data_IF_476090725516
#
_entry.id   IF_476090725516
#
_cell.length_a   1.000
_cell.length_b   1.000
_cell.length_c   1.000
_cell.angle_alpha   90.00
_cell.angle_beta   90.00
_cell.angle_gamma   90.00
#
_symmetry.space_group_name_H-M   'P 1'
#
loop_
_entity.id
_entity.type
_entity.pdbx_description
1 polymer ?
#
# COMPACT_ATOMS: atom_id res chain seq x y z
N UNK A 1 45.21 -14.92 -13.27
CA UNK A 1 44.92 -14.41 -12.54
C UNK A 1 43.87 -15.55 -11.73
N UNK A 2 43.94 -15.99 -11.33
CA UNK A 2 43.19 -17.04 -10.82
C UNK A 2 43.24 -17.31 -9.25
N UNK A 3 42.69 -16.66 -8.47
CA UNK A 3 42.67 -17.11 -7.12
C UNK A 3 41.60 -16.89 -6.13
N UNK A 4 40.80 -16.94 -6.53
CA UNK A 4 38.84 -16.55 -6.02
C UNK A 4 38.12 -17.94 -5.87
N UNK A 5 38.63 -18.79 -6.70
CA UNK A 5 37.10 -19.66 -6.66
C UNK A 5 37.60 -20.56 -5.40
N UNK A 6 38.39 -21.07 -4.98
CA UNK A 6 39.48 -21.85 -3.82
C UNK A 6 38.66 -21.68 -2.72
N UNK A 7 38.57 -20.51 -2.25
CA UNK A 7 38.49 -19.83 -0.84
C UNK A 7 36.82 -20.00 -0.32
N UNK A 8 35.77 -19.65 -1.32
CA UNK A 8 34.67 -20.27 -1.38
C UNK A 8 33.73 -21.68 -1.26
N UNK A 9 34.72 -22.04 -1.93
CA UNK A 9 34.09 -23.93 -1.75
C UNK A 9 34.80 -24.08 -0.46
N UNK A 10 35.92 -23.95 0.29
CA UNK A 10 36.33 -24.04 1.59
C UNK A 10 35.18 -23.71 2.79
N UNK A 11 34.52 -22.64 2.96
CA UNK A 11 33.59 -22.23 4.02
C UNK A 11 32.88 -22.76 3.54
N UNK A 12 32.14 -23.29 2.63
CA UNK A 12 31.05 -23.87 2.53
C UNK A 12 30.87 -25.03 2.80
N UNK A 13 32.27 -26.18 2.94
CA UNK A 13 32.36 -27.12 3.50
C UNK A 13 32.48 -27.09 4.35
N UNK A 14 33.00 -26.06 5.26
CA UNK A 14 33.37 -25.88 6.93
C UNK A 14 31.83 -25.64 7.03
N UNK A 15 30.70 -25.19 6.70
CA UNK A 15 29.20 -24.90 7.32
C UNK A 15 28.76 -25.76 7.26
N UNK A 16 28.92 -26.84 6.11
CA UNK A 16 27.94 -28.29 6.41
C UNK A 16 28.41 -28.82 7.34
N UNK A 17 29.89 -28.69 7.66
CA UNK A 17 30.30 -30.29 8.74
C UNK A 17 30.36 -29.53 10.11
N UNK A 18 29.67 -28.14 10.18
CA UNK A 18 29.38 -27.38 12.10
C UNK A 18 27.56 -28.06 11.91
N UNK A 19 27.14 -27.58 11.30
CA UNK A 19 25.64 -27.89 11.12
C UNK A 19 25.54 -29.79 11.08
N UNK A 20 26.07 -30.86 10.85
CA UNK A 20 25.44 -32.22 10.94
C UNK A 20 26.51 -32.77 12.19
N UNK A 21 26.99 -32.07 12.97
CA UNK A 21 27.16 -32.57 14.16
C UNK A 21 26.64 -32.33 15.65
N UNK A 22 25.47 -30.80 15.37
CA UNK A 22 25.03 -30.39 16.51
C UNK A 22 23.01 -31.03 16.60
N UNK A 23 22.81 -31.83 15.55
CA UNK A 23 21.75 -32.51 15.27
C UNK A 23 21.32 -34.13 16.02
N UNK A 24 22.83 -34.22 16.48
CA UNK A 24 22.60 -35.97 16.65
C UNK A 24 22.53 -36.00 18.37
N UNK A 25 22.50 -34.97 19.59
CA UNK A 25 22.72 -35.34 20.79
C UNK A 25 21.87 -34.41 21.62
N UNK A 26 20.55 -34.11 20.89
CA UNK A 26 19.39 -33.26 21.98
C UNK A 26 18.23 -34.41 21.55
N UNK A 27 18.27 -35.65 20.77
CA UNK A 27 17.30 -36.49 20.14
C UNK A 27 17.14 -37.67 21.36
N UNK A 28 18.15 -37.71 22.12
CA UNK A 28 17.84 -39.46 22.61
C UNK A 28 17.63 -39.29 24.39
N UNK A 29 17.33 -37.93 25.01
CA UNK A 29 17.14 -37.70 25.93
C UNK A 29 15.50 -37.37 26.72
N UNK A 30 14.75 -37.22 25.68
CA UNK A 30 13.40 -36.73 25.99
C UNK A 30 12.31 -37.69 25.90
N UNK A 31 12.39 -39.18 25.57
CA UNK A 31 11.64 -39.95 25.25
C UNK A 31 11.54 -41.04 27.13
N UNK A 32 12.09 -40.91 27.56
CA UNK A 32 11.28 -42.12 29.04
C UNK A 32 10.97 -41.13 30.23
N UNK A 33 10.40 -40.18 29.82
CA UNK A 33 9.76 -39.57 31.28
C UNK A 33 8.20 -39.49 31.02
N UNK A 34 7.44 -40.46 30.53
CA UNK A 34 5.99 -39.67 30.64
C UNK A 34 4.96 -40.87 30.22
N UNK A 35 5.49 -42.08 31.17
CA UNK A 35 4.46 -43.30 31.74
C UNK A 35 4.53 -43.76 32.93
N UNK A 36 3.58 -42.80 33.83
CA UNK A 36 2.88 -43.14 35.03
C UNK A 36 2.29 -41.49 35.73
N UNK A 37 0.88 -41.72 35.04
CA UNK A 37 0.19 -40.76 36.35
C UNK A 37 -1.13 -41.00 35.54
N UNK A 38 -1.64 -42.17 35.25
CA UNK A 38 -3.57 -41.78 34.80
C UNK A 38 -4.00 -42.51 36.08
N UNK A 39 -4.62 -41.85 36.92
CA UNK A 39 -5.97 -42.55 37.70
C UNK A 39 -6.30 -41.26 38.71
N UNK A 40 -7.62 -41.14 38.20
CA UNK A 40 -8.49 -40.30 38.72
C UNK A 40 -8.65 -39.08 39.39
N UNK A 41 -9.31 -38.24 39.04
CA UNK A 41 -10.18 -37.25 39.73
C UNK A 41 -11.55 -37.04 38.80
N UNK A 42 -12.37 -37.03 38.75
CA UNK A 42 -14.13 -37.06 38.40
C UNK A 42 -14.65 -36.41 39.36
N UNK A 43 -15.09 -34.75 38.98
CA UNK A 43 -15.65 -34.13 39.59
C UNK A 43 -16.06 -32.45 38.58
N UNK A 44 -16.77 -32.09 38.16
CA UNK A 44 -17.66 -30.73 38.34
C UNK A 44 -16.79 -29.75 37.87
N UNK A 45 -16.55 -29.12 37.18
CA UNK A 45 -16.41 -27.64 37.02
C UNK A 45 -16.58 -27.65 35.55
N UNK A 46 -17.75 -26.28 35.17
CA UNK A 46 -18.03 -26.16 34.09
C UNK A 46 -17.13 -24.95 33.75
N UNK A 47 -15.78 -25.43 32.84
CA UNK A 47 -14.81 -24.50 32.44
C UNK A 47 -15.59 -24.39 31.38
N UNK A 48 -16.32 -22.96 30.93
CA UNK A 48 -16.44 -21.87 30.02
C UNK A 48 -14.75 -22.17 28.68
N UNK A 49 -14.26 -22.51 27.83
CA UNK A 49 -13.89 -22.27 27.33
C UNK A 49 -14.20 -20.60 26.20
N UNK A 50 -14.20 -20.21 26.89
CA UNK A 50 -13.96 -18.55 26.44
C UNK A 50 -12.89 -18.18 25.44
N UNK A 51 -13.08 -19.29 23.83
CA UNK A 51 -12.45 -18.90 22.56
C UNK A 51 -12.62 -17.15 22.32
N UNK A 52 -10.93 -17.10 23.43
CA UNK A 52 -10.34 -15.43 23.05
C UNK A 52 -10.72 -14.93 21.64
N UNK A 53 -11.66 -14.60 21.56
CA UNK A 53 -11.44 -14.30 20.06
C UNK A 53 -11.05 -12.78 20.14
N UNK A 54 -9.97 -12.69 19.53
CA UNK A 54 -8.76 -11.56 19.95
C UNK A 54 -9.53 -10.88 18.23
N UNK A 55 -11.33 -9.77 18.36
CA UNK A 55 -11.20 -9.08 17.56
C UNK A 55 -10.65 -8.21 18.07
N UNK A 56 -9.89 -7.39 17.24
CA UNK A 56 -9.47 -5.98 16.82
C UNK A 56 -10.74 -4.79 17.25
N UNK A 57 -10.60 -4.42 18.82
CA UNK A 57 -11.73 -3.71 19.22
C UNK A 57 -11.76 -2.67 18.12
N UNK A 58 -12.89 -2.32 17.36
CA UNK A 58 -12.98 -1.04 16.41
C UNK A 58 -13.55 -0.12 16.96
N UNK A 59 -12.60 1.01 16.59
CA UNK A 59 -12.72 2.38 17.19
C UNK A 59 -14.38 3.02 17.51
N UNK A 60 -14.22 3.24 18.66
CA UNK A 60 -15.38 4.08 19.34
C UNK A 60 -16.08 4.73 17.85
N UNK A 61 -17.04 4.44 17.37
CA UNK A 61 -17.61 5.41 16.19
C UNK A 61 -18.02 6.71 16.71
N UNK A 62 -18.50 7.36 17.78
CA UNK A 62 -18.47 8.96 18.63
C UNK A 62 -16.97 9.19 18.60
N UNK A 63 -15.72 8.64 18.74
CA UNK A 63 -14.59 9.00 18.75
C UNK A 63 -14.01 9.24 17.72
N UNK A 64 -14.08 8.27 16.38
CA UNK A 64 -14.16 8.15 14.89
C UNK A 64 -14.49 9.64 14.58
N UNK A 65 -16.04 9.83 14.62
CA UNK A 65 -16.76 11.35 13.97
C UNK A 65 -16.08 11.81 14.78
N UNK A 66 -15.36 12.49 15.95
CA UNK A 66 -15.08 14.08 16.70
C UNK A 66 -13.75 13.88 15.98
N UNK A 67 -12.61 12.66 16.54
CA UNK A 67 -11.47 13.22 15.67
C UNK A 67 -11.48 13.25 13.99
N UNK A 68 -12.55 13.54 13.46
CA UNK A 68 -12.51 13.52 12.03
C UNK A 68 -12.85 15.17 11.95
N UNK A 69 -13.78 15.79 12.57
CA UNK A 69 -14.31 16.94 12.95
C UNK A 69 -13.48 17.81 13.17
N UNK A 70 -12.78 17.30 13.91
CA UNK A 70 -11.47 18.27 15.28
C UNK A 70 -10.03 18.14 14.07
N UNK A 71 -10.18 17.58 13.26
CA UNK A 71 -9.06 17.22 12.24
C UNK A 71 -9.26 18.32 11.17
N UNK A 72 -10.41 18.65 10.48
CA UNK A 72 -11.25 19.55 9.76
C UNK A 72 -10.65 20.82 10.00
N UNK A 73 -11.42 21.02 11.68
CA UNK A 73 -11.69 22.66 11.81
C UNK A 73 -10.23 23.21 11.84
N UNK A 74 -9.40 22.24 12.68
CA UNK A 74 -7.87 22.22 13.39
C UNK A 74 -7.15 23.01 11.89
N UNK A 75 -7.46 21.77 10.64
CA UNK A 75 -6.34 22.27 9.42
C UNK A 75 -6.96 23.00 8.16
N UNK A 76 -8.16 23.16 7.84
CA UNK A 76 -9.30 24.18 7.23
C UNK A 76 -8.36 25.27 6.34
N UNK A 77 -7.65 26.05 7.59
CA UNK A 77 -6.97 27.33 7.32
C UNK A 77 -5.62 27.36 7.00
N UNK A 78 -4.79 25.71 7.13
CA UNK A 78 -3.37 25.69 6.49
C UNK A 78 -3.89 26.05 5.49
N UNK A 79 -2.57 26.99 4.13
CA UNK A 79 -2.41 27.09 3.31
C UNK A 79 -0.69 27.02 2.50
N UNK A 80 -0.30 26.08 3.58
CA UNK A 80 0.89 25.27 3.58
C UNK A 80 1.17 24.80 2.05
N UNK A 81 2.50 25.04 1.10
CA UNK A 81 2.59 24.13 -0.11
C UNK A 81 2.04 24.60 -1.28
N UNK A 82 2.12 24.18 -2.46
CA UNK A 82 1.52 24.38 -3.25
C UNK A 82 0.78 23.35 -4.36
N UNK A 83 -0.12 23.15 -5.58
CA UNK A 83 -0.59 22.33 -6.25
C UNK A 83 0.30 21.69 -7.00
N UNK A 84 0.54 20.55 -7.72
CA UNK A 84 1.35 20.37 -8.55
C UNK A 84 1.19 21.08 -9.90
N UNK A 85 1.98 21.61 -10.32
CA UNK A 85 2.44 22.47 -11.36
C UNK A 85 2.78 22.14 -12.74
N UNK A 86 3.52 20.63 -12.66
CA UNK A 86 4.01 19.89 -14.14
C UNK A 86 2.88 19.15 -14.55
N UNK A 87 1.49 19.61 -14.14
CA UNK A 87 0.31 18.55 -14.66
C UNK A 87 -0.54 19.96 -14.72
N UNK A 88 -0.81 20.59 -16.54
CA UNK A 88 -1.45 22.17 -16.26
C UNK A 88 -2.96 21.67 -15.04
N UNK A 89 -3.48 20.24 -15.44
CA UNK A 89 -4.84 20.07 -14.80
C UNK A 89 -4.64 20.78 -13.48
N UNK A 90 -3.90 19.64 -12.74
CA UNK A 90 -3.82 19.44 -11.65
C UNK A 90 -3.38 21.56 -10.84
N UNK A 91 -3.04 21.78 -11.64
CA UNK A 91 -2.16 23.15 -11.44
C UNK A 91 -3.11 24.28 -11.22
N UNK A 92 -4.56 23.84 -11.70
CA UNK A 92 -5.84 25.22 -11.90
C UNK A 92 -6.48 24.13 -10.94
N UNK A 93 -6.67 23.26 -9.95
CA UNK A 93 -7.61 22.95 -9.38
C UNK A 93 -7.48 23.76 -8.10
N UNK A 94 -8.88 23.89 -7.15
CA UNK A 94 -8.96 24.88 -6.86
C UNK A 94 -8.48 24.75 -5.17
N UNK A 95 -7.14 25.25 -4.54
CA UNK A 95 -6.50 25.04 -3.40
C UNK A 95 -6.74 24.90 -2.38
N UNK A 96 -8.55 25.37 -2.26
CA UNK A 96 -9.07 25.63 -1.06
C UNK A 96 -9.81 24.03 -0.50
N UNK A 97 -9.68 23.26 -1.65
CA UNK A 97 -10.58 22.31 -1.94
C UNK A 97 -10.14 21.05 -0.49
N UNK A 98 -10.85 20.72 0.58
CA UNK A 98 -10.76 19.77 1.39
C UNK A 98 -11.01 18.85 2.02
N UNK A 99 -11.38 17.15 2.17
CA UNK A 99 -12.00 16.75 2.34
C UNK A 99 -11.91 15.44 3.05
N UNK A 100 -11.98 14.93 4.37
CA UNK A 100 -11.83 14.04 4.91
C UNK A 100 -12.78 12.52 4.79
N UNK A 101 -12.27 11.72 4.86
CA UNK A 101 -13.24 10.39 5.17
C UNK A 101 -12.53 9.05 5.85
N UNK A 102 -13.07 8.97 6.47
CA UNK A 102 -12.92 7.33 7.69
C UNK A 102 -13.74 6.37 6.99
N UNK A 103 -13.35 5.39 6.94
CA UNK A 103 -14.04 4.01 6.56
C UNK A 103 -14.13 2.69 7.59
N UNK A 104 -14.89 2.38 8.01
CA UNK A 104 -13.97 1.07 9.38
C UNK A 104 -14.46 -0.18 8.32
N UNK A 105 -14.17 -1.18 8.98
CA UNK A 105 -14.18 -2.54 8.45
C UNK A 105 -15.46 -3.17 8.84
N UNK A 106 -16.36 -2.75 9.78
CA UNK A 106 -17.78 -2.68 10.05
C UNK A 106 -18.77 -1.69 9.16
N UNK A 107 -17.97 -1.41 8.13
CA UNK A 107 -18.71 -0.61 7.36
C UNK A 107 -19.66 0.88 7.12
N UNK A 108 -18.74 1.62 8.73
CA UNK A 108 -19.42 2.76 8.85
C UNK A 108 -18.52 3.76 8.43
N UNK A 109 -18.95 4.66 7.97
CA UNK A 109 -18.48 5.85 7.22
C UNK A 109 -18.60 7.54 7.93
N UNK A 110 -17.71 8.09 8.02
CA UNK A 110 -16.96 9.34 8.78
C UNK A 110 -16.67 10.10 8.23
N UNK A 111 -17.46 11.78 7.05
CA UNK A 111 -16.58 11.95 6.50
C UNK A 111 -17.09 14.19 6.64
N UNK A 112 -16.01 15.25 5.76
CA UNK A 112 -16.12 16.00 6.35
C UNK A 112 -15.41 16.60 5.22
N UNK A 113 -15.86 18.23 5.13
CA UNK A 113 -15.63 19.25 4.04
C UNK A 113 -15.73 18.51 2.37
N UNK A 114 -15.56 18.73 1.19
CA UNK A 114 -15.22 18.22 0.10
C UNK A 114 -15.60 17.13 -0.62
N UNK A 115 -16.53 16.42 0.38
CA UNK A 115 -16.37 14.68 0.45
C UNK A 115 -17.11 14.18 -1.21
N UNK A 116 -17.61 15.10 -1.70
CA UNK A 116 -17.97 14.52 -2.98
C UNK A 116 -17.62 15.08 -4.28
N UNK A 117 -16.66 16.01 -3.97
CA UNK A 117 -15.41 16.44 -4.85
C UNK A 117 -14.92 15.49 -5.23
N UNK A 118 -15.37 15.41 -6.80
CA UNK A 118 -14.30 14.12 -7.46
C UNK A 118 -12.59 14.68 -7.97
N UNK A 119 -11.50 14.01 -8.03
CA UNK A 119 -10.45 14.04 -7.79
C UNK A 119 -9.58 12.64 -7.94
N UNK A 120 -8.42 13.07 -9.33
CA UNK A 120 -7.87 12.00 -9.44
C UNK A 120 -6.91 11.08 -8.80
N UNK A 121 -6.84 9.97 -8.82
CA UNK A 121 -6.42 9.13 -7.87
C UNK A 121 -4.46 9.27 -8.13
N UNK A 122 -4.12 9.94 -9.43
CA UNK A 122 -2.88 9.78 -9.54
C UNK A 122 -1.98 8.32 -8.90
N UNK A 123 -0.71 8.88 -8.03
CA UNK A 123 0.04 7.37 -7.72
C UNK A 123 -0.56 6.56 -6.67
N UNK A 124 -1.79 7.02 -5.97
CA UNK A 124 -2.51 6.15 -5.11
C UNK A 124 -2.87 5.40 -5.89
N UNK A 125 -3.39 4.86 -7.74
CA UNK A 125 -3.38 3.89 -8.18
C UNK A 125 -2.61 2.78 -8.60
N UNK A 126 -1.53 2.64 -8.67
CA UNK A 126 -0.27 2.47 -8.01
C UNK A 126 -0.47 0.77 -7.11
N UNK A 127 -0.92 0.84 -6.17
CA UNK A 127 -1.56 -0.04 -4.81
C UNK A 127 -2.60 -0.96 -5.66
N UNK A 128 -3.58 -0.02 -6.08
CA UNK A 128 -4.64 -1.18 -6.48
C UNK A 128 -3.97 -2.01 -7.71
N UNK A 129 -3.53 -1.57 -9.08
CA UNK A 129 -2.37 -2.11 -10.11
C UNK A 129 -1.30 -2.75 -9.46
N UNK A 130 -0.73 -3.29 -8.45
CA UNK A 130 -0.18 -3.89 -7.70
C UNK A 130 -0.69 -4.76 -7.35
N UNK A 131 -1.79 -4.42 -6.42
CA UNK A 131 -2.79 -5.78 -6.03
C UNK A 131 -3.30 -6.46 -7.07
N UNK A 132 -3.68 -5.96 -7.84
CA UNK A 132 -4.35 -7.11 -9.56
C UNK A 132 -2.95 -7.34 -9.66
N UNK A 133 -1.81 -7.39 -10.12
CA UNK A 133 -0.84 -7.93 -10.15
C UNK A 133 0.01 -9.50 -9.65
N UNK A 134 -0.21 -8.85 -8.50
CA UNK A 134 0.09 -10.19 -7.13
C UNK A 134 -1.22 -11.23 -7.53
N UNK A 135 -2.65 -10.46 -7.39
CA UNK A 135 -3.52 -11.81 -7.82
C UNK A 135 -3.44 -12.43 -8.95
N UNK A 136 -2.86 -11.76 -10.13
CA UNK A 136 -2.76 -12.70 -11.54
C UNK A 136 -1.49 -13.51 -11.30
N UNK A 137 -0.50 -13.23 -10.67
CA UNK A 137 0.86 -13.62 -10.91
C UNK A 137 1.47 -14.39 -9.51
N UNK A 138 0.92 -14.13 -8.61
CA UNK A 138 1.09 -14.15 -7.05
C UNK A 138 2.56 -13.12 -6.86
N UNK A 139 2.76 -12.74 -5.33
CA UNK A 139 3.81 -11.79 -4.59
C UNK A 139 5.27 -12.64 -5.26
N UNK A 140 5.55 -13.69 -4.88
CA UNK A 140 6.82 -13.98 -5.38
C UNK A 140 7.38 -13.79 -7.07
N UNK A 141 6.35 -13.80 -7.72
CA UNK A 141 7.01 -13.32 -9.64
C UNK A 141 6.65 -11.82 -9.64
N UNK A 142 5.73 -11.49 -8.81
CA UNK A 142 5.79 -9.57 -8.77
C UNK A 142 7.22 -9.43 -8.10
N UNK A 143 7.44 -9.71 -6.79
CA UNK A 143 8.83 -9.44 -6.22
C UNK A 143 9.86 -9.73 -7.45
N UNK A 144 10.10 -10.83 -8.12
CA UNK A 144 11.24 -11.31 -8.88
C UNK A 144 11.32 -9.99 -10.16
N UNK A 145 10.16 -9.67 -10.64
CA UNK A 145 10.23 -8.53 -11.68
C UNK A 145 10.39 -7.72 -11.15
N UNK A 146 10.13 -7.08 -9.75
CA UNK A 146 9.79 -5.42 -10.09
C UNK A 146 10.65 -4.87 -8.59
N UNK A 147 10.45 -6.03 -7.34
CA UNK A 147 11.53 -5.48 -6.24
C UNK A 147 10.44 -5.17 -5.26
N UNK A 148 11.06 -4.72 -4.51
CA UNK A 148 10.48 -4.26 -3.40
C UNK A 148 11.04 -2.51 -2.57
N UNK A 149 12.54 -2.35 -3.01
CA UNK A 149 13.26 -1.74 -1.95
C UNK A 149 13.11 -0.50 -2.20
N UNK A 150 13.30 0.44 -0.97
CA UNK A 150 13.00 1.87 -1.42
C UNK A 150 14.06 2.77 -1.97
N UNK A 151 13.68 3.72 -2.57
CA UNK A 151 14.52 3.83 -4.01
C UNK A 151 15.61 5.26 -2.93
N UNK A 152 15.14 5.83 -2.06
CA UNK A 152 15.64 6.79 -1.48
C UNK A 152 15.77 8.37 -2.27
N UNK A 153 15.00 7.89 -3.51
CA UNK A 153 15.05 9.20 -4.32
C UNK A 153 13.53 9.67 -4.51
N UNK A 154 13.78 10.65 -5.52
CA UNK A 154 12.14 11.06 -6.03
C UNK A 154 11.51 10.08 -6.59
N UNK A 155 9.84 9.88 -6.61
CA UNK A 155 9.50 8.90 -7.36
C UNK A 155 9.46 8.70 -9.01
N UNK A 156 10.23 9.85 -9.35
CA UNK A 156 10.88 9.33 -11.19
C UNK A 156 11.90 9.85 -11.76
N UNK A 157 12.82 9.07 -10.32
CA UNK A 157 14.17 9.48 -10.82
C UNK A 157 14.43 8.51 -11.85
N UNK A 158 15.61 8.94 -12.84
CA UNK A 158 16.46 7.86 -13.69
C UNK A 158 17.32 7.36 -13.35
N UNK A 159 17.79 8.38 -11.80
CA UNK A 159 19.28 7.60 -11.73
C UNK A 159 18.99 6.08 -10.61
N UNK A 160 17.21 6.44 -9.99
CA UNK A 160 17.27 5.43 -9.30
C UNK A 160 16.94 4.01 -9.79
N UNK A 161 16.85 4.25 -11.31
CA UNK A 161 16.37 2.95 -11.97
C UNK A 161 17.83 2.79 -12.58
N UNK A 162 18.96 3.45 -13.25
CA UNK A 162 20.17 3.04 -13.49
C UNK A 162 21.15 2.23 -12.46
N UNK A 163 21.40 2.93 -11.03
CA UNK A 163 21.65 2.24 -10.06
C UNK A 163 21.06 1.39 -9.03
N UNK A 164 19.95 0.88 -9.09
CA UNK A 164 19.08 -0.60 -8.44
C UNK A 164 19.48 -1.23 -8.81
N UNK A 165 19.77 -2.38 -8.64
CA UNK A 165 19.99 -4.11 -8.88
C UNK A 165 18.46 -4.04 -10.25
N UNK A 166 17.46 -3.78 -9.27
CA UNK A 166 15.93 -4.36 -9.69
C UNK A 166 15.81 -3.72 -11.42
N UNK A 167 16.43 -2.27 -11.23
CA UNK A 167 16.32 -1.62 -12.58
C UNK A 167 14.80 -1.04 -12.40
N UNK A 168 14.00 -1.18 -11.50
CA UNK A 168 12.60 -0.73 -11.43
C UNK A 168 12.62 -0.01 -9.98
N UNK A 169 13.20 -0.13 -9.41
CA UNK A 169 13.02 0.24 -7.34
C UNK A 169 12.08 -0.52 -6.83
N UNK A 170 10.73 -0.30 -6.98
CA UNK A 170 9.27 -0.69 -6.27
C UNK A 170 8.36 -0.40 -6.97
N UNK A 171 7.36 -1.25 -6.53
CA UNK A 171 5.71 -0.93 -7.62
C UNK A 171 5.04 0.44 -7.06
N UNK A 172 5.35 1.22 -6.19
CA UNK A 172 4.93 2.65 -6.00
C UNK A 172 5.57 3.46 -6.21
N UNK A 173 7.26 3.71 -7.03
CA UNK A 173 7.62 4.62 -7.57
C UNK A 173 7.11 4.39 -9.10
N UNK A 174 7.37 5.37 -9.91
CA UNK A 174 6.80 5.83 -11.51
C UNK A 174 7.61 4.44 -12.62
N UNK A 175 8.47 4.19 -12.27
CA UNK A 175 9.74 3.05 -12.79
C UNK A 175 8.96 1.95 -12.40
N UNK A 176 8.84 1.39 -11.21
CA UNK A 176 8.18 0.07 -11.21
C UNK A 176 6.64 -0.16 -10.80
N UNK A 177 6.21 0.80 -11.50
CA UNK A 177 4.55 0.86 -11.48
C UNK A 177 4.07 0.68 -13.00
N UNK A 178 5.15 1.64 -14.01
CA UNK A 178 4.52 1.60 -15.38
C UNK A 178 5.46 0.02 -15.83
N UNK A 179 6.47 -0.52 -14.91
CA UNK A 179 6.66 -1.90 -14.99
C UNK A 179 5.54 -3.09 -14.46
N UNK A 180 5.21 -2.59 -13.93
CA UNK A 180 3.76 -3.37 -12.65
C UNK A 180 2.57 -3.38 -13.66
N UNK A 181 2.21 -2.34 -14.06
CA UNK A 181 1.37 -1.97 -15.29
C UNK A 181 1.57 -2.83 -16.53
N UNK A 182 2.48 -3.07 -17.28
CA UNK A 182 3.06 -4.24 -17.94
C UNK A 182 2.93 -5.44 -17.87
N UNK A 183 2.48 -5.97 -16.71
CA UNK A 183 2.58 -7.34 -15.97
C UNK A 183 0.86 -7.76 -16.69
N UNK A 184 0.39 -6.79 -16.67
CA UNK A 184 -1.14 -7.12 -16.14
C UNK A 184 -1.54 -7.93 -17.45
N UNK A 185 -2.24 -8.76 -17.59
CA UNK A 185 -2.62 -9.45 -18.82
C UNK A 185 -3.92 -9.61 -19.44
N UNK A 186 -4.05 -9.22 -20.58
CA UNK A 186 -5.22 -9.10 -21.52
C UNK A 186 -4.74 -9.59 -22.74
N UNK A 187 -5.64 -9.42 -24.04
CA UNK A 187 -5.31 -9.61 -25.35
C UNK A 187 -4.52 -8.40 -26.15
N UNK A 188 -5.02 -7.13 -25.50
CA UNK A 188 -4.81 -6.04 -25.91
C UNK A 188 -5.01 -5.07 -24.88
N UNK A 189 -4.79 -3.20 -25.02
CA UNK A 189 -4.38 -2.54 -24.18
C UNK A 189 -6.10 -2.26 -23.45
N UNK A 190 -7.35 -2.51 -24.51
CA UNK A 190 -8.26 -2.18 -23.79
C UNK A 190 -9.04 -3.18 -23.12
N UNK A 191 -8.91 -4.38 -23.26
CA UNK A 191 -8.94 -5.26 -22.42
C UNK A 191 -8.14 -5.19 -20.78
N UNK A 192 -6.80 -4.86 -20.61
CA UNK A 192 -6.11 -4.63 -19.57
C UNK A 192 -6.62 -3.74 -18.67
N UNK A 193 -7.31 -2.41 -19.64
CA UNK A 193 -7.61 -0.93 -19.37
C UNK A 193 -8.87 -1.48 -18.86
N UNK A 194 -9.64 -2.26 -19.18
CA UNK A 194 -11.19 -2.28 -18.26
C UNK A 194 -10.86 -3.43 -17.04
N UNK A 195 -10.03 -4.23 -17.12
CA UNK A 195 -9.44 -5.49 -16.38
C UNK A 195 -8.97 -4.54 -14.85
N UNK A 196 -8.24 -3.09 -15.12
CA UNK A 196 -7.40 -2.26 -14.48
C UNK A 196 -9.16 -1.45 -13.17
N UNK A 197 -9.17 -1.12 -14.28
CA UNK A 197 -10.64 0.17 -13.77
C UNK A 197 -11.67 -0.89 -13.39
N UNK A 198 -12.05 -1.84 -13.40
CA UNK A 198 -13.53 -3.01 -12.83
C UNK A 198 -12.72 -3.39 -11.50
N UNK A 199 -11.47 -3.39 -11.21
CA UNK A 199 -10.41 -4.34 -10.08
C UNK A 199 -10.69 -2.83 -9.10
N UNK A 200 -10.26 -1.71 -9.48
CA UNK A 200 -10.34 -0.48 -8.92
C UNK A 200 -12.22 0.15 -8.35
N UNK A 201 -13.14 -0.44 -9.46
CA UNK A 201 -14.17 -0.06 -8.76
C UNK A 201 -14.81 -1.48 -7.82
N UNK A 202 -14.25 -2.41 -7.97
CA UNK A 202 -14.32 -3.56 -6.78
C UNK A 202 -14.17 -3.21 -5.75
N UNK A 203 -12.45 -2.72 -5.38
CA UNK A 203 -12.08 -2.44 -4.13
C UNK A 203 -12.87 -0.85 -3.66
N UNK A 204 -13.26 -0.04 -4.71
CA UNK A 204 -14.21 1.22 -4.12
C UNK A 204 -15.90 0.57 -4.02
N UNK A 205 -16.68 -0.42 -4.25
CA UNK A 205 -17.58 -0.81 -3.83
C UNK A 205 -18.37 -0.04 -4.78
N UNK A 206 -18.38 0.72 -5.94
CA UNK A 206 -18.95 1.40 -6.24
C UNK A 206 -18.07 1.61 -8.28
N UNK A 207 -18.99 1.81 -9.22
CA UNK A 207 -18.15 1.82 -10.46
C UNK A 207 -17.13 3.58 -10.50
N UNK A 208 -16.22 3.25 -10.82
CA UNK A 208 -15.22 4.37 -10.90
C UNK A 208 -15.40 5.06 -12.77
N UNK A 209 -14.74 5.57 -12.76
CA UNK A 209 -14.41 6.42 -14.17
C UNK A 209 -13.49 7.01 -14.24
N UNK A 210 -12.66 7.26 -15.50
CA UNK A 210 -11.86 8.23 -15.85
C UNK A 210 -12.14 9.69 -16.10
N UNK A 211 -11.22 10.66 -15.48
CA UNK A 211 -11.40 12.00 -15.67
C UNK A 211 -10.80 11.96 -16.72
N UNK A 212 -11.23 12.38 -18.01
CA UNK A 212 -10.62 12.17 -19.40
C UNK A 212 -9.71 13.82 -19.45
N UNK A 213 -9.94 14.66 -19.25
CA UNK A 213 -9.68 15.89 -19.07
C UNK A 213 -8.17 15.97 -18.05
N UNK A 214 -8.13 14.91 -17.38
CA UNK A 214 -6.38 15.06 -16.41
C UNK A 214 -6.36 13.87 -17.10
N UNK A 215 -6.22 13.47 -17.87
CA UNK A 215 -5.64 12.42 -18.52
C UNK A 215 -5.51 12.98 -19.92
N UNK A 216 -5.84 13.26 -20.98
CA UNK A 216 -5.47 14.25 -21.52
C UNK A 216 -4.23 15.23 -21.23
N UNK A 217 -4.52 16.05 -20.14
CA UNK A 217 -3.79 16.94 -19.98
C UNK A 217 -2.32 16.17 -19.27
N UNK A 218 -2.33 14.99 -18.68
CA UNK A 218 -0.78 14.10 -18.14
C UNK A 218 -0.15 13.39 -19.58
N UNK A 219 -0.87 13.02 -20.21
CA UNK A 219 -0.91 11.91 -21.50
C UNK A 219 0.24 13.11 -22.31
N UNK A 220 -0.29 14.82 -22.12
CA UNK A 220 0.50 15.58 -23.06
C UNK A 220 1.74 15.86 -22.73
N UNK A 221 1.91 16.08 -21.43
CA UNK A 221 3.25 15.92 -20.59
C UNK A 221 3.84 15.08 -19.66
N UNK A 222 3.46 13.87 -20.72
CA UNK A 222 4.08 12.36 -20.33
C UNK A 222 5.68 11.85 -20.40
N UNK A 223 6.50 13.36 -21.18
CA UNK A 223 8.47 12.42 -21.59
C UNK A 223 8.85 11.96 -20.42
N UNK A 224 9.00 12.19 -19.44
CA UNK A 224 9.48 11.20 -18.25
C UNK A 224 9.13 10.12 -17.90
N UNK A 225 7.94 9.72 -18.18
CA UNK A 225 7.78 8.33 -18.21
C UNK A 225 7.39 7.09 -19.26
N UNK A 226 7.81 8.11 -20.38
CA UNK A 226 8.23 7.63 -21.55
C UNK A 226 9.84 7.33 -21.24
N UNK A 227 10.23 8.42 -20.80
CA UNK A 227 12.23 8.16 -20.88
C UNK A 227 12.23 6.87 -19.97
N UNK A 228 11.51 6.80 -19.02
CA UNK A 228 11.47 6.13 -17.58
C UNK A 228 11.38 4.16 -18.59
N UNK A 229 10.40 3.78 -19.40
CA UNK A 229 9.72 3.11 -20.21
C UNK A 229 10.86 3.00 -21.01
N UNK A 230 11.61 3.71 -21.60
CA UNK A 230 12.63 3.23 -22.83
C UNK A 230 13.60 2.35 -22.09
N UNK A 231 14.38 3.51 -20.61
CA UNK A 231 15.68 2.31 -19.55
C UNK A 231 14.67 1.06 -19.11
N UNK A 232 13.51 1.24 -19.04
CA UNK A 232 12.77 -0.56 -18.60
C UNK A 232 13.15 -1.39 -19.85
N UNK A 233 13.24 -0.80 -21.00
CA UNK A 233 13.37 -1.79 -22.54
C UNK A 233 14.45 -2.34 -22.23
N UNK A 234 15.75 -1.35 -21.53
CA UNK A 234 17.47 -1.33 -22.17
C UNK A 234 17.70 -2.63 -20.91
N UNK A 235 16.60 -2.44 -19.59
CA UNK A 235 17.15 -3.16 -18.57
C UNK A 235 16.30 -4.74 -18.66
N UNK A 236 15.36 -4.97 -19.55
CA UNK A 236 14.13 -6.16 -20.23
C UNK A 236 13.77 -6.05 -18.63
N UNK A 237 13.04 -5.40 -18.17
CA UNK A 237 12.47 -5.19 -16.55
C UNK A 237 10.63 -4.03 -17.46
N UNK A 238 9.99 -4.45 -18.27
CA UNK A 238 8.90 -4.28 -19.16
C UNK A 238 8.56 -5.36 -19.77
N UNK A 239 7.05 -5.59 -19.72
CA UNK A 239 6.75 -7.24 -19.73
C UNK A 239 5.20 -7.16 -21.11
N UNK A 240 5.16 -5.85 -21.48
CA UNK A 240 4.36 -5.73 -22.59
C UNK A 240 5.22 -4.53 -23.70
N UNK A 241 4.06 -4.05 -24.69
CA UNK A 241 4.37 -2.94 -25.02
C UNK A 241 4.95 -1.81 -24.11
N UNK A 242 5.96 -1.08 -24.21
CA UNK A 242 5.96 0.18 -23.49
C UNK A 242 5.26 1.26 -23.53
N UNK A 243 4.99 1.48 -24.34
CA UNK A 243 4.09 3.02 -25.09
C UNK A 243 2.83 2.52 -24.20
N UNK A 244 2.23 1.30 -24.80
CA UNK A 244 0.33 0.82 -23.97
C UNK A 244 0.80 0.73 -22.60
N UNK A 245 1.90 0.06 -21.85
CA UNK A 245 2.06 0.49 -20.48
C UNK A 245 2.16 1.76 -19.49
N UNK A 246 2.89 2.84 -20.83
CA UNK A 246 2.79 4.41 -19.87
C UNK A 246 1.22 4.41 -20.27
N UNK A 247 0.71 4.64 -21.82
CA UNK A 247 -0.18 5.16 -21.62
C UNK A 247 -1.44 4.42 -20.49
N UNK A 248 -1.72 3.21 -20.39
CA UNK A 248 -2.82 2.60 -18.88
C UNK A 248 -1.94 3.07 -17.79
N UNK A 249 -0.94 2.83 -17.61
CA UNK A 249 -0.41 3.51 -16.37
C UNK A 249 -1.50 4.95 -16.46
N UNK A 250 -0.98 6.06 -16.78
CA UNK A 250 -1.46 7.60 -17.05
C UNK A 250 -3.08 7.06 -16.87
N UNK A 251 -3.69 6.73 -17.78
CA UNK A 251 -5.16 6.35 -17.58
C UNK A 251 -5.71 5.43 -16.23
N UNK A 252 -4.46 4.85 -15.72
CA UNK A 252 -4.72 4.71 -13.87
C UNK A 252 -4.85 6.30 -12.79
N UNK A 253 -3.84 6.51 -13.44
CA UNK A 253 -3.30 7.93 -12.40
C UNK A 253 -4.86 9.07 -12.61
N UNK A 254 -5.00 8.81 -13.97
CA UNK A 254 -6.28 9.69 -14.14
C UNK A 254 -7.98 9.52 -13.54
N UNK A 255 -7.68 8.20 -12.99
CA UNK A 255 -9.51 7.31 -12.63
C UNK A 255 -10.18 8.87 -10.90
N UNK A 256 -10.72 9.19 -11.48
CA UNK A 256 -11.38 9.74 -10.50
C UNK A 256 -11.82 9.15 -9.15
N UNK A 257 -11.98 9.79 -8.39
CA UNK A 257 -12.64 9.28 -6.69
C UNK A 257 -12.74 10.33 -6.03
N UNK A 258 -13.75 10.00 -4.90
CA UNK A 258 -14.07 11.30 -3.75
C UNK A 258 -13.52 10.31 -2.66
N UNK A 259 -13.27 11.22 -1.71
CA UNK A 259 -12.30 11.13 -0.34
C UNK A 259 -13.48 9.85 0.05
N UNK A 260 -14.85 9.68 0.16
CA UNK A 260 -15.47 8.12 0.40
C UNK A 260 -14.99 6.91 0.04
N UNK A 261 -14.97 7.00 -1.52
CA UNK A 261 -14.75 6.16 -2.24
C UNK A 261 -13.41 5.13 -2.50
N UNK A 262 -12.23 6.38 -1.89
CA UNK A 262 -10.89 6.42 -1.41
C UNK A 262 -10.74 5.37 -0.50
N UNK A 263 -11.71 6.59 0.63
CA UNK A 263 -11.44 5.59 2.02
C UNK A 263 -12.08 4.11 1.96
N UNK A 264 -12.97 4.03 1.43
CA UNK A 264 -13.27 2.29 0.86
C UNK A 264 -12.66 1.62 0.30
N UNK A 265 -11.96 2.74 -0.69
CA UNK A 265 -10.89 1.12 -1.26
C UNK A 265 -9.67 0.68 -0.10
N UNK A 266 -9.48 1.79 0.79
CA UNK A 266 -8.70 1.80 2.03
C UNK A 266 -9.44 0.66 2.89
N UNK A 267 -10.32 0.76 3.11
CA UNK A 267 -11.25 -0.16 4.24
C UNK A 267 -11.21 -2.12 3.88
N UNK A 268 -11.17 -1.95 2.14
CA UNK A 268 -10.98 -3.41 1.67
C UNK A 268 -9.72 -3.58 1.84
N UNK A 269 -8.96 -2.89 1.51
CA UNK A 269 -7.12 -3.48 2.25
C UNK A 269 -7.15 -3.72 3.87
N UNK A 270 -8.05 -2.82 4.65
CA UNK A 270 -7.76 -2.98 6.18
C UNK A 270 -8.44 -3.79 6.67
N UNK A 271 -9.66 -4.62 6.00
CA UNK A 271 -10.46 -5.81 6.14
C UNK A 271 -10.39 -7.16 5.32
N UNK A 272 -8.45 -7.52 5.42
CA UNK A 272 -8.18 -8.07 4.60
C UNK A 272 -8.40 -8.47 2.87
N UNK A 273 -8.58 -7.74 2.51
CA UNK A 273 -8.87 -7.45 1.16
C UNK A 273 -10.46 -7.58 0.29
N UNK A 274 -11.55 -7.77 1.93
CA UNK A 274 -12.87 -7.90 1.49
C UNK A 274 -13.55 -6.61 1.15
N UNK A 275 -14.45 -6.30 0.25
CA UNK A 275 -14.72 -4.98 0.48
C UNK A 275 -16.26 -4.81 1.61
N UNK A 276 -16.02 -4.28 2.52
CA UNK A 276 -16.89 -4.15 3.96
C UNK A 276 -18.43 -3.80 3.40
N UNK A 277 -18.52 -3.02 1.85
CA UNK A 277 -19.66 -2.76 1.28
C UNK A 277 -20.66 -3.87 1.22
N UNK A 278 -19.65 -4.54 -0.24
CA UNK A 278 -20.06 -5.27 -0.78
C UNK A 278 -19.88 -6.84 0.09
N UNK A 279 -19.11 -7.28 0.01
CA UNK A 279 -19.19 -8.66 0.91
C UNK A 279 -18.26 -9.28 -0.16
N UNK A 280 -17.70 -8.83 -1.45
CA UNK A 280 -16.85 -9.10 -2.18
C UNK A 280 -15.50 -9.48 -1.89
N UNK A 281 -14.72 -10.43 -1.40
CA UNK A 281 -13.10 -10.81 -1.71
C UNK A 281 -12.74 -10.48 -2.88
N UNK A 282 -11.99 -9.09 -2.83
CA UNK A 282 -11.70 -8.51 -4.14
C UNK A 282 -10.27 -8.68 -4.36
N UNK A 283 -9.67 -8.89 -3.16
CA UNK A 283 -8.01 -9.21 -3.22
C UNK A 283 -8.03 -10.43 -2.18
N UNK A 284 -6.94 -11.34 -2.37
CA UNK A 284 -7.08 -12.59 -0.92
C UNK A 284 -6.14 -12.13 -0.14
N UNK A 285 -7.03 -12.53 1.13
CA UNK A 285 -6.58 -11.92 2.21
C UNK A 285 -4.75 -12.25 2.46
N UNK A 286 -4.65 -13.65 2.07
CA UNK A 286 -2.81 -13.83 1.87
C UNK A 286 -2.03 -12.88 1.45
N UNK A 287 -2.63 -12.15 0.61
CA UNK A 287 -1.39 -10.94 -0.35
C UNK A 287 -1.64 -9.63 -0.03
N UNK A 288 -2.54 -8.85 0.90
CA UNK A 288 -2.56 -7.95 1.40
C UNK A 288 -1.12 -7.56 2.40
N UNK A 289 -0.80 -8.53 2.78
CA UNK A 289 0.66 -7.84 3.32
C UNK A 289 1.47 -7.21 2.32
N UNK A 290 1.67 -8.04 1.57
CA UNK A 290 2.31 -7.88 0.50
C UNK A 290 2.75 -6.04 0.19
N UNK A 291 1.15 -6.09 -0.18
CA UNK A 291 0.60 -4.90 -0.59
C UNK A 291 0.67 -3.61 0.57
N UNK A 292 0.65 -3.76 1.77
CA UNK A 292 0.71 -3.26 3.06
C UNK A 292 2.14 -3.11 2.70
N UNK A 293 3.48 -3.59 2.91
CA UNK A 293 4.63 -4.00 2.73
C UNK A 293 4.93 -2.92 1.78
N UNK A 294 4.70 -3.05 0.99
CA UNK A 294 5.34 -1.98 -0.11
C UNK A 294 4.69 -0.51 -0.38
N UNK A 295 3.48 -0.39 0.44
CA UNK A 295 3.18 0.78 0.65
C UNK A 295 3.71 1.52 2.29
N UNK A 296 4.27 0.90 2.80
CA UNK A 296 5.07 1.15 4.29
C UNK A 296 6.55 1.70 3.58
N UNK A 297 7.19 0.93 2.86
CA UNK A 297 8.05 1.12 2.20
C UNK A 297 8.69 2.05 1.44
N UNK A 298 7.76 2.61 0.85
CA UNK A 298 7.54 3.62 -0.66
C UNK A 298 6.33 4.86 -1.40
N UNK A 299 5.53 4.45 0.09
CA UNK A 299 4.21 5.27 -0.53
C UNK A 299 3.69 6.89 -0.08
N UNK A 300 4.96 7.49 0.25
CA UNK A 300 5.33 8.83 0.28
C UNK A 300 6.38 9.15 -0.11
N UNK A 301 6.65 8.09 -1.26
CA UNK A 301 7.83 8.31 -1.96
C UNK A 301 9.49 8.39 -1.00
N UNK A 302 10.06 9.33 -0.76
CA UNK A 302 11.43 9.84 -0.13
C UNK A 302 10.46 10.23 0.99
N UNK A 303 9.58 10.39 1.52
CA UNK A 303 9.03 10.58 3.18
C UNK A 303 8.87 9.79 3.99
N UNK A 304 8.83 8.61 3.06
CA UNK A 304 8.17 7.11 3.15
C UNK A 304 9.00 6.67 5.20
N UNK A 305 10.18 6.93 5.44
CA UNK A 305 10.49 6.75 6.64
C UNK A 305 10.00 7.41 6.96
N UNK A 306 10.48 9.15 7.01
CA UNK A 306 9.87 10.00 8.57
C UNK A 306 7.99 9.84 8.05
N UNK A 307 7.31 9.28 7.49
CA UNK A 307 5.94 8.84 7.80
C UNK A 307 5.78 7.56 8.43
N UNK A 308 6.65 6.44 8.27
CA UNK A 308 7.10 5.45 9.37
C UNK A 308 6.84 5.71 10.61
N UNK A 309 7.52 6.55 10.80
CA UNK A 309 8.54 7.05 12.12
C UNK A 309 7.51 7.94 13.07
N UNK A 310 6.86 9.08 12.13
CA UNK A 310 5.37 9.94 12.67
C UNK A 310 3.96 9.30 12.92
N UNK A 311 3.99 8.75 12.05
CA UNK A 311 2.11 8.20 11.49
C UNK A 311 2.37 6.30 11.92
N UNK A 312 3.59 5.67 11.69
CA UNK A 312 3.18 4.23 11.56
C UNK A 312 1.83 3.65 10.68
N UNK A 313 1.75 4.09 9.57
CA UNK A 313 0.60 3.26 8.87
C UNK A 313 0.93 2.93 7.60
N UNK A 314 0.64 1.69 7.11
CA UNK A 314 1.13 2.17 5.27
C UNK A 314 0.15 2.97 4.73
N UNK A 315 0.81 3.73 3.87
CA UNK A 315 -0.32 4.64 2.94
C UNK A 315 0.18 5.08 1.57
N UNK A 316 -0.53 5.61 1.16
CA UNK A 316 0.05 5.95 -0.74
C UNK A 316 -0.65 7.82 -0.69
N UNK A 317 0.04 8.49 -1.39
CA UNK A 317 0.30 9.76 -2.02
C UNK A 317 -0.34 10.26 -3.36
N UNK A 318 -1.05 10.88 -3.57
CA UNK A 318 -0.72 11.38 -5.09
C UNK A 318 -0.99 12.52 -5.12
N UNK A 319 -0.07 12.89 -6.02
CA UNK A 319 0.39 14.50 -6.63
C UNK A 319 -1.30 15.23 -6.97
N UNK A 320 -2.07 14.95 -6.96
CA UNK A 320 -3.65 15.48 -7.08
C UNK A 320 -3.90 16.40 -5.91
N UNK A 321 -3.12 15.62 -4.53
CA UNK A 321 -3.12 16.00 -2.89
C UNK A 321 -4.14 15.13 -2.62
N UNK A 322 -4.13 13.73 -2.94
CA UNK A 322 -5.10 12.79 -2.25
C UNK A 322 -3.95 12.12 -1.01
N UNK A 323 -4.34 11.49 -0.05
CA UNK A 323 -2.88 10.81 0.57
C UNK A 323 -4.54 9.61 0.98
N UNK A 324 -4.06 7.84 0.88
CA UNK A 324 -4.96 6.91 1.49
C UNK A 324 -3.64 6.19 2.65
N UNK A 325 -4.47 6.32 3.61
CA UNK A 325 -3.78 5.10 4.72
C UNK A 325 -4.60 3.89 5.06
N UNK A 326 -3.80 3.22 5.52
CA UNK A 326 -4.84 1.73 6.27
C UNK A 326 -4.23 1.84 7.25
N UNK A 327 -5.43 1.56 8.19
CA UNK A 327 -5.34 1.00 9.77
C UNK A 327 -5.69 -0.91 9.60
N UNK A 328 -4.71 -1.67 9.48
CA UNK A 328 -5.10 -3.01 9.12
C UNK A 328 -6.06 -3.13 10.81
N UNK A 329 -7.31 -4.26 10.67
CA UNK A 329 -8.38 -4.46 10.63
C UNK A 329 -9.36 -2.98 12.07
N UNK A 330 -9.06 -2.08 11.17
CA UNK A 330 -9.58 -1.20 12.20
C UNK A 330 -10.43 -0.32 10.61
N UNK A 331 -9.71 0.02 9.73
CA UNK A 331 -10.19 0.75 8.55
C UNK A 331 -9.20 1.68 7.59
N UNK A 332 -9.78 2.09 6.78
CA UNK A 332 -9.17 3.31 5.80
C UNK A 332 -9.44 4.77 5.73
N UNK A 333 -8.38 5.67 6.05
CA UNK A 333 -8.54 6.93 5.96
C UNK A 333 -7.37 7.73 4.50
N UNK A 334 -8.56 8.55 4.25
CA UNK A 334 -8.83 9.00 3.22
C UNK A 334 -8.40 10.69 3.49
N UNK A 335 -7.87 11.46 2.45
CA UNK A 335 -7.84 12.74 2.96
C UNK A 335 -7.72 13.40 1.31
N UNK A 336 -7.97 14.44 0.83
CA UNK A 336 -8.13 15.21 -0.21
C UNK A 336 -7.91 16.97 -0.09
N UNK A 337 -6.63 17.35 -0.18
CA UNK A 337 -6.08 18.92 -0.23
C UNK A 337 -5.20 18.93 -1.30
N UNK A 338 -5.22 19.83 -1.92
CA UNK A 338 -4.20 19.94 -2.98
C UNK A 338 -3.07 20.02 -3.06
N UNK A 339 -2.53 20.93 -1.94
CA UNK A 339 -1.02 22.05 -1.86
C UNK A 339 -0.13 20.77 -1.51
N UNK A 340 1.03 20.40 -1.86
CA UNK A 340 1.73 19.45 -1.86
C UNK A 340 3.49 20.49 -1.25
N UNK A 341 4.24 18.99 -0.65
CA UNK A 341 5.22 19.48 -0.35
C UNK A 341 6.41 19.34 -1.27
N UNK A 342 7.38 19.32 -1.12
CA UNK A 342 8.42 19.00 -2.27
C UNK A 342 8.96 17.85 -2.42
N UNK A 343 8.39 16.93 -2.16
CA UNK A 343 8.14 15.42 -2.03
C UNK A 343 6.90 14.91 -2.85
N UNK A 344 5.98 15.89 -2.66
CA UNK A 344 4.82 15.77 -3.93
C UNK A 344 3.92 14.88 -3.19
N UNK A 345 4.00 14.94 -1.77
CA UNK A 345 2.60 14.63 -0.58
C UNK A 345 2.03 16.09 -0.43
N UNK A 346 0.72 15.30 -0.18
CA UNK A 346 -0.28 16.60 0.39
C UNK A 346 0.14 17.33 2.21
N UNK A 347 0.88 18.28 2.21
CA UNK A 347 0.66 18.45 3.78
C UNK A 347 -0.51 18.52 4.60
N UNK A 348 -1.70 19.29 3.62
CA UNK A 348 -2.59 19.36 4.86
C UNK A 348 -3.24 17.51 5.28
N UNK A 349 -3.37 16.99 3.95
CA UNK A 349 -3.39 15.56 4.48
C UNK A 349 -2.64 14.72 5.36
N UNK A 350 -1.43 15.05 5.43
CA UNK A 350 -0.18 14.11 6.44
C UNK A 350 -0.86 14.62 7.89
N UNK A 351 -0.86 15.95 7.95
CA UNK A 351 -1.11 16.50 9.26
C UNK A 351 -2.11 16.10 9.56
N UNK A 352 -3.53 15.87 9.16
CA UNK A 352 -4.56 15.05 9.50
C UNK A 352 -4.71 13.72 9.25
N UNK A 353 -3.81 12.75 8.74
CA UNK A 353 -4.05 11.58 9.49
C UNK A 353 -3.57 11.59 9.84
N UNK A 354 -2.19 11.87 10.81
CA UNK A 354 -1.17 12.11 11.62
C UNK A 354 -2.34 12.37 12.89
N UNK A 355 -3.05 13.23 12.95
CA UNK A 355 -3.94 13.73 13.94
C UNK A 355 -4.82 12.73 14.52
N UNK A 356 -5.86 12.12 12.68
CA UNK A 356 -6.81 11.22 13.77
C UNK A 356 -6.17 9.42 13.70
N UNK A 357 -4.69 9.36 12.95
CA UNK A 357 -4.25 8.36 13.83
C UNK A 357 -4.08 7.88 15.21
N UNK A 358 -3.61 9.40 15.33
CA UNK A 358 -3.13 9.33 17.05
C UNK A 358 -4.17 9.43 18.03
N UNK A 359 -5.37 10.36 17.57
CA UNK A 359 -6.10 10.24 18.71
C UNK A 359 -7.19 8.40 18.77
N UNK A 360 -6.73 7.79 17.67
CA UNK A 360 -7.57 6.66 17.33
C UNK A 360 -6.67 5.47 17.62
N UNK A 361 -5.27 5.83 18.31
CA UNK A 361 -4.42 4.58 18.53
C UNK A 361 -4.15 3.66 17.49
N UNK A 362 -3.68 4.24 16.61
CA UNK A 362 -3.35 3.69 14.64
C UNK A 362 -1.84 3.15 14.69
N UNK A 363 -1.14 3.95 14.99
CA UNK A 363 -0.10 3.37 15.11
C UNK A 363 0.24 1.86 15.34
N UNK A 364 1.11 1.20 14.04
CA UNK A 364 0.69 -0.12 13.81
C UNK A 364 2.29 -0.58 14.71
N UNK A 365 3.33 0.56 15.16
CA UNK A 365 4.35 0.37 15.98
C UNK A 365 4.50 0.44 17.66
N UNK A 366 3.03 1.38 17.78
CA UNK A 366 2.58 1.47 19.22
C UNK A 366 2.79 0.01 19.90
N UNK A 367 3.37 -0.03 20.83
CA UNK A 367 3.39 -1.53 22.16
C UNK A 367 1.83 -1.66 22.63
N UNK A 368 1.23 -2.27 21.99
CA UNK A 368 0.43 -2.77 22.14
C UNK A 368 0.10 -4.20 23.52
N UNK A 369 -0.13 -3.76 24.67
CA UNK A 369 -0.14 -4.75 25.66
C UNK A 369 -0.49 -5.98 25.51
N UNK A 370 0.27 -6.81 24.50
CA UNK A 370 -0.01 -8.56 24.27
C UNK A 370 0.63 -8.61 24.92
N UNK A 371 -0.16 -9.27 25.89
CA UNK A 371 0.09 -10.30 27.43
C UNK A 371 0.91 -11.59 26.36
N UNK A 372 1.88 -11.66 26.54
CA UNK A 372 2.59 -13.16 26.33
C UNK A 372 2.01 -14.09 27.55
N UNK A 373 0.70 -14.89 27.30
CA UNK A 373 0.41 -15.73 28.29
C UNK A 373 0.44 -17.27 27.28
#
# INVERSE_FOLDING_TARGET
MSAGAGERLYVLKKTEKAMSTYGSTVRRKAVVALIAAVVSITLCGQSSTGSANRSAVAPRHDLVKRSVDEAYARFRSDTTGKNADYIPYLAQVDSKLFGIAVVSTDNQSYSVGDTSYSFSMQSISKVFTLALAIEELGPDKVFERIGSEPTGRAFNSVEAVVDMPTHTGNPLVNAGAIATTSLISGANADEKWKKILAFYSKAAGEKLSLIDDVYRSEAATNEGNRALAALLVKYQRIYSDPLEAVDIYTKGCSVGVNVKQLAQMGATLANNGMNPVTGEQVIKAQDVPYILSAMTMAGLYDGSGGWAWHVGLPAKSGVGGGILAIAPGKGGIATFAPRLDNAGNSIKAQKVITYVADKLDMNLFSPRSVGLQ
#
